data_IF_968428230546
#
_entry.id   IF_968428230546
#
_cell.length_a   1.000
_cell.length_b   1.000
_cell.length_c   1.000
_cell.angle_alpha   90.00
_cell.angle_beta   90.00
_cell.angle_gamma   90.00
#
_symmetry.space_group_name_H-M   'P 1'
#
loop_
_entity.id
_entity.type
_entity.pdbx_description
1 polymer ?
#
# COMPACT_ATOMS: atom_id res chain seq x y z
N UNK A 1 4.63 3.30 20.23
CA UNK A 1 4.59 2.85 18.89
C UNK A 1 5.60 3.53 17.74
N UNK A 2 6.08 3.27 17.11
CA UNK A 2 6.55 4.03 15.99
C UNK A 2 5.90 3.78 14.44
N UNK A 3 4.86 5.22 14.45
CA UNK A 3 4.00 5.34 13.09
C UNK A 3 4.51 6.57 12.35
N UNK A 4 4.12 6.03 10.38
CA UNK A 4 4.57 6.78 9.77
C UNK A 4 3.70 8.00 8.86
N UNK A 5 3.71 8.69 8.15
CA UNK A 5 2.61 9.30 7.43
C UNK A 5 3.34 10.19 6.10
N UNK A 6 2.90 9.37 5.11
CA UNK A 6 3.52 9.83 4.01
C UNK A 6 3.14 10.84 2.96
N UNK A 7 3.40 12.09 3.14
CA UNK A 7 3.30 13.41 2.25
C UNK A 7 3.87 14.37 1.50
N UNK A 8 3.28 14.84 0.50
CA UNK A 8 4.00 15.89 -0.35
C UNK A 8 5.37 17.10 0.65
N UNK A 9 4.68 16.96 2.12
CA UNK A 9 5.12 18.23 2.57
C UNK A 9 5.08 17.32 4.20
N UNK A 10 6.22 17.82 5.08
CA UNK A 10 6.10 17.28 6.38
C UNK A 10 4.90 17.68 7.14
N UNK A 11 4.54 16.96 8.16
CA UNK A 11 2.94 17.00 8.90
C UNK A 11 3.27 16.78 10.10
N UNK A 12 4.15 18.11 10.77
CA UNK A 12 4.39 18.08 12.44
C UNK A 12 3.47 18.12 13.36
N UNK A 13 2.07 18.94 12.96
CA UNK A 13 0.82 18.85 13.54
C UNK A 13 -0.16 18.39 12.87
N UNK A 14 -0.37 17.03 13.39
CA UNK A 14 -1.70 16.35 12.79
C UNK A 14 -2.89 17.08 12.72
N UNK A 15 -3.59 17.22 11.49
CA UNK A 15 -5.01 17.48 11.68
C UNK A 15 -5.98 16.92 11.49
N UNK A 16 -7.02 16.97 11.93
CA UNK A 16 -8.70 15.81 11.22
C UNK A 16 -8.95 16.68 9.80
N UNK A 17 -8.30 16.11 8.95
CA UNK A 17 -8.75 16.26 7.81
C UNK A 17 -10.35 15.97 7.28
N UNK A 18 -11.28 17.23 7.29
CA UNK A 18 -12.56 16.91 7.40
C UNK A 18 -13.03 16.48 5.82
N UNK A 19 -12.59 17.50 4.84
CA UNK A 19 -12.48 17.03 3.33
C UNK A 19 -11.56 16.28 2.91
N UNK A 20 -10.95 15.43 3.06
CA UNK A 20 -10.40 14.60 2.75
C UNK A 20 -11.03 13.52 2.05
N UNK A 21 -10.46 13.27 0.80
CA UNK A 21 -11.07 12.20 -0.18
C UNK A 21 -11.29 10.98 0.57
N UNK A 22 -12.58 10.57 0.25
CA UNK A 22 -13.28 9.11 0.32
C UNK A 22 -12.13 7.84 0.47
N UNK A 23 -11.98 7.62 1.67
CA UNK A 23 -10.70 6.74 2.27
C UNK A 23 -11.86 4.99 3.38
N UNK A 24 -10.89 4.21 3.14
CA UNK A 24 -11.80 3.16 3.38
C UNK A 24 -11.85 2.70 4.73
N UNK A 25 -11.17 3.68 5.41
CA UNK A 25 -11.49 3.32 6.98
C UNK A 25 -12.13 5.12 7.80
N UNK A 26 -12.68 5.85 6.63
CA UNK A 26 -13.51 6.95 6.81
C UNK A 26 -12.65 8.36 6.61
N UNK A 27 -12.94 9.12 7.61
CA UNK A 27 -12.13 10.92 7.81
C UNK A 27 -11.69 10.96 8.94
N UNK A 28 -10.37 11.30 8.91
CA UNK A 28 -9.09 10.76 9.97
C UNK A 28 -7.88 11.76 9.16
N UNK A 29 -6.63 11.58 10.36
CA UNK A 29 -5.53 11.34 9.69
C UNK A 29 -4.86 9.82 10.00
N UNK A 30 -3.71 9.45 8.79
CA UNK A 30 -3.86 8.19 8.49
C UNK A 30 -2.22 8.10 8.37
N UNK A 31 -1.89 7.12 9.32
CA UNK A 31 -0.35 6.67 9.89
C UNK A 31 -0.62 4.95 9.57
N UNK A 32 0.85 4.65 9.15
CA UNK A 32 0.94 3.59 9.04
C UNK A 32 2.15 2.82 10.05
N UNK A 33 2.38 1.62 10.05
CA UNK A 33 3.77 0.91 10.89
C UNK A 33 4.81 0.66 9.73
N UNK A 34 4.53 0.26 9.10
CA UNK A 34 5.18 0.28 7.74
C UNK A 34 6.38 1.56 6.78
N UNK A 35 6.98 1.74 7.26
CA UNK A 35 7.64 3.20 6.83
C UNK A 35 7.86 3.11 5.39
N UNK A 36 7.84 2.04 4.69
CA UNK A 36 8.00 2.03 2.58
C UNK A 36 6.75 1.99 2.55
N UNK A 37 5.81 1.50 2.93
CA UNK A 37 4.46 1.77 2.61
C UNK A 37 3.96 3.48 2.85
N UNK A 38 4.85 4.59 3.73
CA UNK A 38 4.67 5.37 3.88
C UNK A 38 5.56 6.46 2.75
N UNK A 39 6.71 6.06 2.59
CA UNK A 39 7.19 6.23 1.61
C UNK A 39 6.52 6.17 0.13
N UNK A 40 5.71 5.17 -0.20
CA UNK A 40 5.05 5.04 -1.72
C UNK A 40 4.16 5.82 -1.67
N UNK A 41 3.49 5.97 -0.43
CA UNK A 41 1.71 6.93 -0.36
C UNK A 41 2.71 8.42 -0.16
N UNK A 42 3.74 8.23 -0.01
CA UNK A 42 4.54 9.96 -0.36
C UNK A 42 4.75 10.44 -1.59
N UNK A 43 5.44 9.59 -2.24
CA UNK A 43 6.01 9.37 -3.99
C UNK A 43 4.21 9.76 -4.62
N UNK A 44 3.91 8.60 -4.24
CA UNK A 44 2.36 9.04 -5.05
C UNK A 44 1.55 10.35 -5.22
N UNK A 45 1.55 11.09 -3.84
CA UNK A 45 0.71 11.78 -3.29
C UNK A 45 1.96 13.18 -4.36
N UNK A 46 2.98 13.38 -4.52
CA UNK A 46 3.87 13.93 -4.61
C UNK A 46 3.43 14.30 -6.68
N UNK A 47 3.80 12.71 -6.98
CA UNK A 47 3.12 12.73 -8.45
C UNK A 47 2.09 13.18 -8.91
N UNK A 48 0.93 12.86 -8.06
CA UNK A 48 -0.49 13.41 -8.29
C UNK A 48 -0.59 15.34 -8.18
N UNK A 49 -0.19 15.58 -7.18
CA UNK A 49 0.26 17.23 -7.13
C UNK A 49 0.78 17.81 -8.18
N UNK A 50 1.93 17.09 -8.75
CA UNK A 50 2.80 17.71 -10.21
C UNK A 50 2.06 17.52 -11.35
N UNK A 51 1.28 16.58 -11.33
CA UNK A 51 -0.01 16.43 -12.50
C UNK A 51 -1.12 17.46 -12.37
N UNK A 52 -1.46 17.88 -11.09
CA UNK A 52 -2.65 18.45 -10.87
C UNK A 52 -2.60 20.30 -11.07
N UNK A 53 -1.20 20.31 -10.57
CA UNK A 53 -0.72 21.60 -10.70
C UNK A 53 -0.01 22.40 -11.48
N UNK A 54 0.71 21.58 -12.39
CA UNK A 54 1.36 21.52 -13.40
C UNK A 54 2.82 22.12 -13.00
N UNK A 55 3.14 22.12 -11.77
CA UNK A 55 4.14 22.69 -11.00
C UNK A 55 5.02 22.08 -10.75
N UNK A 56 6.59 22.18 -11.00
CA UNK A 56 7.76 20.86 -10.27
C UNK A 56 7.60 21.78 -8.87
N UNK A 57 7.24 21.07 -8.04
CA UNK A 57 7.07 21.44 -6.55
C UNK A 57 8.85 20.81 -6.02
N UNK A 58 9.22 21.29 -5.06
CA UNK A 58 10.61 21.46 -4.98
C UNK A 58 11.03 20.20 -3.90
N UNK A 59 9.87 19.64 -4.10
CA UNK A 59 9.76 18.15 -2.95
C UNK A 59 9.71 17.35 -4.39
N UNK A 60 10.50 16.92 -4.69
CA UNK A 60 10.40 16.17 -6.37
C UNK A 60 10.00 14.56 -5.56
N UNK A 61 10.50 14.04 -4.50
CA UNK A 61 10.08 12.86 -3.45
C UNK A 61 9.31 12.41 -2.28
N UNK A 62 8.57 13.60 -1.94
CA UNK A 62 7.46 13.86 -0.60
C UNK A 62 8.70 13.32 0.58
N UNK A 63 8.07 13.57 1.68
CA UNK A 63 8.02 13.29 2.82
C UNK A 63 7.85 12.71 3.98
N UNK A 64 8.01 11.36 5.01
CA UNK A 64 7.79 10.88 5.95
C UNK A 64 7.96 11.78 7.08
N UNK A 65 6.82 11.74 7.57
CA UNK A 65 6.61 12.64 8.97
C UNK A 65 6.19 10.76 9.68
N UNK A 66 7.24 10.69 11.30
CA UNK A 66 7.71 9.88 11.97
C UNK A 66 6.94 10.34 13.29
N UNK A 67 5.90 9.53 14.06
CA UNK A 67 5.06 10.00 15.21
C UNK A 67 5.53 8.56 15.98
N UNK A 68 5.73 8.94 17.22
CA UNK A 68 5.44 8.15 18.31
C UNK A 68 4.24 8.29 18.93
N UNK A 69 2.86 6.80 18.98
CA UNK A 69 2.10 6.57 19.57
C UNK A 69 2.40 6.58 21.28
N UNK A 70 1.73 7.54 21.65
CA UNK A 70 1.79 7.47 23.57
C UNK A 70 0.53 6.57 24.12
N UNK A 71 1.09 5.31 24.23
CA UNK A 71 0.24 4.15 24.50
C UNK A 71 -0.53 3.99 26.01
N UNK A 72 -0.23 5.37 26.55
CA UNK A 72 -0.36 5.57 27.88
C UNK A 72 -1.94 6.31 27.71
N UNK A 73 -2.09 6.85 26.43
CA UNK A 73 -3.34 7.70 26.50
C UNK A 73 -4.68 6.88 26.19
N UNK A 74 -5.48 6.93 26.96
CA UNK A 74 -6.56 5.78 26.99
C UNK A 74 -7.54 6.37 25.50
N UNK A 75 -7.55 5.59 24.31
CA UNK A 75 -7.96 5.79 23.37
C UNK A 75 -8.91 4.39 23.04
N UNK A 76 -10.15 4.95 22.40
CA UNK A 76 -11.15 3.57 22.35
C UNK A 76 -10.63 3.48 20.82
N UNK A 77 -10.20 2.27 20.46
CA UNK A 77 -9.84 1.34 19.57
C UNK A 77 -10.29 0.42 18.92
N UNK A 78 -10.70 0.41 17.62
CA UNK A 78 -11.35 -0.48 16.58
C UNK A 78 -10.16 -0.97 15.77
N UNK A 79 -10.46 -1.98 15.70
CA UNK A 79 -9.19 -3.20 14.53
C UNK A 79 -10.22 -4.31 13.71
N UNK A 80 -10.17 -3.98 12.45
CA UNK A 80 -10.71 -5.22 11.93
C UNK A 80 -9.22 -6.17 11.13
N UNK A 81 -9.27 -7.12 11.74
CA UNK A 81 -8.33 -8.24 11.83
C UNK A 81 -8.38 -8.44 10.35
N UNK A 82 -8.65 -8.77 9.34
CA UNK A 82 -8.98 -9.20 8.02
C UNK A 82 -9.89 -8.40 7.49
N UNK A 83 -9.56 -8.80 5.88
CA UNK A 83 -10.85 -8.05 5.03
C UNK A 83 -11.80 -8.47 5.04
N UNK A 84 -12.90 -8.39 5.76
CA UNK A 84 -14.18 -9.69 6.30
C UNK A 84 -15.12 -9.02 5.56
N UNK A 85 -16.57 -9.28 6.07
CA UNK A 85 -17.91 -8.69 5.11
C UNK A 85 -17.91 -7.33 5.59
N UNK A 86 -17.67 -7.21 7.34
CA UNK A 86 -17.39 -6.08 7.97
C UNK A 86 -16.29 -4.52 7.74
N UNK A 87 -15.46 -5.33 6.95
CA UNK A 87 -14.35 -4.53 6.46
C UNK A 87 -14.57 -4.02 5.37
N UNK A 88 -15.23 -4.81 4.39
CA UNK A 88 -15.35 -4.56 2.87
C UNK A 88 -16.76 -3.40 3.08
N UNK A 89 -18.02 -4.00 3.43
CA UNK A 89 -19.09 -3.19 4.12
C UNK A 89 -18.81 -1.75 4.49
N UNK A 90 -17.89 -1.58 5.67
CA UNK A 90 -17.69 -0.21 5.83
C UNK A 90 -16.56 0.37 5.28
N UNK A 91 -15.50 0.10 4.47
CA UNK A 91 -14.99 0.57 3.32
C UNK A 91 -15.86 0.99 2.09
N UNK A 92 -16.55 0.20 1.85
CA UNK A 92 -17.89 0.52 0.73
C UNK A 92 -18.95 1.53 1.21
N UNK A 93 -19.32 2.39 2.39
CA UNK A 93 -19.81 2.98 2.98
C UNK A 93 -19.25 4.29 3.05
N UNK A 94 -17.73 4.41 2.68
CA UNK A 94 -17.03 5.48 3.48
C UNK A 94 -16.40 5.74 1.64
N UNK A 95 -15.94 4.78 0.86
CA UNK A 95 -16.23 5.32 -0.47
C UNK A 95 -17.01 6.01 -1.11
N UNK A 96 -18.57 5.08 -1.08
CA UNK A 96 -19.83 5.56 -1.82
C UNK A 96 -20.83 5.22 -0.80
N UNK A 97 -21.44 6.62 -0.11
CA UNK A 97 -22.28 6.94 0.92
C UNK A 97 -23.78 6.27 0.39
N UNK A 98 -24.08 5.88 -0.74
CA UNK A 98 -25.18 5.64 -1.36
C UNK A 98 -24.82 4.35 -2.23
N UNK A 99 -24.28 3.55 -1.38
CA UNK A 99 -24.11 2.14 -2.04
C UNK A 99 -24.94 1.10 -1.24
N UNK A 100 -25.65 0.99 -0.31
CA UNK A 100 -26.64 0.94 0.70
C UNK A 100 -27.79 1.59 0.63
N UNK A 101 -28.80 1.20 1.03
CA UNK A 101 -30.13 1.99 1.74
C UNK A 101 -29.68 2.76 2.59
N UNK A 102 -30.84 4.10 3.30
CA UNK A 102 -30.04 4.88 4.11
C UNK A 102 -30.05 4.28 5.54
N UNK A 103 -30.68 3.15 5.90
CA UNK A 103 -30.83 2.95 7.27
C UNK A 103 -29.46 1.79 7.08
N UNK A 104 -29.49 0.86 6.44
CA UNK A 104 -28.14 -0.03 6.47
C UNK A 104 -26.91 1.10 6.40
N UNK A 105 -26.50 1.66 5.37
CA UNK A 105 -25.45 2.78 5.88
C UNK A 105 -25.53 3.49 7.07
N UNK A 106 -26.51 3.99 7.64
CA UNK A 106 -26.48 4.57 9.06
C UNK A 106 -26.21 3.64 10.08
N UNK A 107 -26.89 2.42 10.01
CA UNK A 107 -25.84 1.28 11.04
C UNK A 107 -24.53 0.56 10.79
N UNK A 108 -23.83 0.77 9.66
CA UNK A 108 -22.56 0.15 9.28
C UNK A 108 -21.98 1.74 10.15
N UNK A 109 -22.25 3.21 9.80
CA UNK A 109 -21.52 4.05 10.03
C UNK A 109 -21.85 4.21 11.91
N UNK A 110 -22.52 3.83 12.27
CA UNK A 110 -22.91 4.13 13.70
C UNK A 110 -21.88 3.11 14.41
N UNK A 111 -22.00 2.32 13.98
CA UNK A 111 -20.97 1.12 14.66
C UNK A 111 -19.70 1.60 15.35
N UNK A 112 -18.92 2.43 14.56
CA UNK A 112 -17.61 3.08 14.22
C UNK A 112 -17.59 4.29 14.96
N UNK A 113 -18.72 4.92 14.99
CA UNK A 113 -18.65 5.82 15.21
C UNK A 113 -17.86 6.64 16.84
N UNK A 114 -18.02 5.77 17.77
CA UNK A 114 -17.34 6.29 18.98
C UNK A 114 -15.91 5.67 19.46
N UNK A 115 -15.10 5.29 17.90
CA UNK A 115 -14.02 4.93 17.91
C UNK A 115 -12.89 5.83 17.67
N UNK A 116 -11.81 6.12 18.97
CA UNK A 116 -10.65 7.21 18.61
C UNK A 116 -10.10 6.65 17.21
N UNK A 117 -9.50 5.55 17.01
CA UNK A 117 -8.57 5.00 16.13
C UNK A 117 -9.52 3.92 15.24
N UNK A 118 -9.34 3.83 14.32
CA UNK A 118 -9.67 2.83 13.46
C UNK A 118 -8.53 1.76 12.80
N UNK A 119 -8.38 1.03 12.92
CA UNK A 119 -7.16 -0.01 12.63
C UNK A 119 -7.46 -1.35 11.39
N UNK A 120 -7.20 -1.11 10.30
CA UNK A 120 -7.47 -2.26 8.84
C UNK A 120 -6.10 -2.31 8.03
N UNK A 121 -6.13 -3.17 6.85
CA UNK A 121 -6.16 -3.39 5.62
C UNK A 121 -6.32 -1.65 4.43
N UNK A 122 -5.44 -1.61 4.06
CA UNK A 122 -5.32 -0.32 2.84
C UNK A 122 -4.70 -1.46 1.81
N UNK A 123 -6.08 -1.47 0.91
CA UNK A 123 -6.47 -1.82 -0.23
C UNK A 123 -5.00 -1.63 -1.34
N UNK A 124 -4.34 -2.35 -1.92
CA UNK A 124 -3.45 -1.79 -2.56
C UNK A 124 -4.34 -1.92 -3.81
N UNK A 125 -3.41 -1.52 -5.39
CA UNK A 125 -4.08 -1.14 -6.47
C UNK A 125 -5.37 -2.33 -7.35
N UNK A 126 -4.82 -3.56 -6.71
CA UNK A 126 -5.87 -4.97 -7.02
C UNK A 126 -7.11 -4.58 -5.82
N UNK A 127 -7.13 -4.56 -4.92
CA UNK A 127 -7.74 -4.66 -3.85
C UNK A 127 -8.79 -3.15 -3.89
N UNK A 128 -8.37 -2.00 -4.59
CA UNK A 128 -9.17 -1.16 -5.29
C UNK A 128 -9.97 -1.73 -6.57
N UNK A 129 -9.36 -1.86 -7.38
CA UNK A 129 -10.26 -2.83 -8.35
C UNK A 129 -11.54 -2.96 -8.03
N UNK A 130 -11.34 -4.50 -7.09
CA UNK A 130 -12.21 -4.84 -6.66
C UNK A 130 -13.30 -4.14 -6.00
N UNK A 131 -13.08 -3.36 -4.91
CA UNK A 131 -13.65 -2.75 -4.30
C UNK A 131 -14.54 -1.45 -5.59
N UNK A 132 -14.22 -1.25 -6.40
CA UNK A 132 -14.73 -0.01 -7.78
C UNK A 132 -15.42 -1.04 -8.17
N UNK A 133 -15.17 -2.40 -9.04
CA UNK A 133 -16.28 -3.63 -9.23
C UNK A 133 -17.72 -3.74 -8.38
N UNK A 134 -16.87 -4.26 -6.82
CA UNK A 134 -18.49 -4.02 -6.30
C UNK A 134 -19.09 -3.06 -5.91
N UNK A 135 -18.64 -1.44 -5.96
CA UNK A 135 -19.22 -0.51 -5.92
C UNK A 135 -19.88 -0.31 -7.30
N UNK A 136 -19.52 -0.52 -8.02
CA UNK A 136 -20.34 -1.37 -9.59
C UNK A 136 -21.39 -1.85 -9.77
N UNK A 137 -21.91 -2.91 -8.66
CA UNK A 137 -22.66 -4.44 -8.41
C UNK A 137 -21.76 -4.98 -9.52
N UNK A 138 -20.78 -5.10 -9.95
CA UNK A 138 -20.33 -6.05 -10.85
C UNK A 138 -20.08 -7.61 -10.19
N UNK A 139 -20.59 -7.78 -9.16
CA UNK A 139 -20.81 -9.13 -8.37
C UNK A 139 -22.22 -9.41 -7.85
N UNK A 140 -22.81 -8.48 -8.27
CA UNK A 140 -24.48 -8.29 -7.92
C UNK A 140 -24.79 -7.30 -6.90
N UNK A 141 -26.09 -7.74 -6.30
CA UNK A 141 -26.44 -6.32 -5.29
C UNK A 141 -25.44 -6.62 -4.25
N UNK A 142 -25.00 -5.28 -4.06
CA UNK A 142 -23.83 -4.92 -2.97
C UNK A 142 -24.41 -5.88 -1.42
N UNK A 143 -25.88 -5.15 -1.24
CA UNK A 143 -26.11 -5.88 0.00
C UNK A 143 -26.53 -7.38 0.26
N UNK A 144 -25.83 -8.17 -0.54
CA UNK A 144 -26.54 -9.51 -0.86
C UNK A 144 -24.93 -10.33 -0.50
N UNK A 145 -25.40 -11.35 0.19
CA UNK A 145 -24.20 -12.31 0.85
C UNK A 145 -23.50 -12.83 -0.73
N UNK A 146 -23.86 -13.57 -1.01
CA UNK A 146 -23.02 -13.33 -2.95
C UNK A 146 -22.18 -12.85 -3.07
N UNK A 147 -22.71 -11.21 -3.61
CA UNK A 147 -21.64 -10.34 -3.96
C UNK A 147 -20.75 -9.74 -3.19
N UNK A 148 -20.72 -10.15 -1.77
CA UNK A 148 -19.65 -9.91 -0.34
C UNK A 148 -18.74 -10.76 -0.47
N UNK A 149 -19.39 -12.14 -0.91
CA UNK A 149 -18.50 -13.48 -0.30
C UNK A 149 -17.70 -13.39 -1.86
N UNK A 150 -18.02 -13.14 -3.10
CA UNK A 150 -17.53 -13.20 -4.46
C UNK A 150 -17.00 -11.89 -4.53
N UNK A 151 -16.68 -10.85 -4.55
CA UNK A 151 -15.80 -9.96 -3.89
C UNK A 151 -14.53 -10.31 -2.90
N UNK A 152 -14.70 -10.75 -1.64
CA UNK A 152 -14.00 -10.68 -1.26
C UNK A 152 -12.99 -11.94 -1.42
N UNK A 153 -13.54 -13.24 -2.30
CA UNK A 153 -12.97 -14.40 -3.13
C UNK A 153 -11.93 -14.26 -3.50
N UNK A 154 -11.74 -12.68 -4.71
CA UNK A 154 -10.76 -11.80 -4.31
C UNK A 154 -9.26 -11.03 -3.76
N UNK A 155 -9.81 -11.01 -2.83
CA UNK A 155 -8.97 -10.01 -2.22
C UNK A 155 -7.85 -11.13 -1.24
N UNK A 156 -6.67 -10.53 -1.26
CA UNK A 156 -5.65 -11.35 -0.92
C UNK A 156 -4.86 -10.80 0.83
N UNK A 157 -5.61 -10.85 2.06
CA UNK A 157 -5.67 -10.05 3.00
C UNK A 157 -4.66 -10.05 3.62
N UNK A 158 -3.28 -10.84 3.77
CA UNK A 158 -1.90 -11.32 3.90
C UNK A 158 -0.76 -10.20 2.66
N UNK A 159 -1.57 -9.41 1.68
CA UNK A 159 -0.45 -8.99 0.86
C UNK A 159 -0.80 -7.79 1.29
N UNK A 160 -1.51 -7.23 2.19
CA UNK A 160 -2.25 -5.94 2.27
C UNK A 160 -1.78 -5.30 3.77
N UNK A 161 -0.82 -4.13 3.36
CA UNK A 161 -0.53 -3.65 4.88
C UNK A 161 -1.31 -3.13 5.70
N UNK A 162 -1.03 -2.94 6.98
CA UNK A 162 -2.23 -2.15 7.92
C UNK A 162 -1.75 -0.59 7.56
N UNK A 163 -3.03 0.10 8.42
CA UNK A 163 -3.13 1.68 8.37
C UNK A 163 -3.75 2.02 9.71
N UNK A 164 -3.07 3.08 10.32
CA UNK A 164 -4.17 3.38 11.96
C UNK A 164 -4.75 4.82 11.04
N UNK A 165 -6.28 4.78 11.41
CA UNK A 165 -7.34 6.12 10.53
C UNK A 165 -7.16 6.73 12.56
N UNK A 166 -6.47 7.89 12.70
CA UNK A 166 -7.02 8.76 13.72
C UNK A 166 -8.13 9.49 13.42
N UNK A 167 -9.06 9.34 14.38
CA UNK A 167 -10.66 10.06 14.14
C UNK A 167 -10.90 11.30 15.15
N UNK A 168 -9.99 11.25 15.91
CA UNK A 168 -10.95 12.43 17.54
C UNK A 168 -9.14 13.15 17.63
N UNK A 169 -9.82 14.30 17.86
CA UNK A 169 -8.59 15.62 18.76
C UNK A 169 -7.88 14.55 19.84
N UNK A 170 -7.93 13.86 20.31
CA UNK A 170 -7.84 13.17 21.35
C UNK A 170 -6.76 12.17 20.87
N UNK A 171 -6.63 11.30 19.75
CA UNK A 171 -6.26 10.60 19.50
C UNK A 171 -4.95 11.49 18.83
N UNK A 172 -5.05 12.63 18.02
CA UNK A 172 -4.23 13.17 17.50
C UNK A 172 -3.08 13.64 18.50
N UNK A 173 -3.86 14.22 19.48
CA UNK A 173 -3.30 14.19 20.65
C UNK A 173 -2.05 13.03 21.35
N UNK A 174 -2.46 12.38 21.28
CA UNK A 174 -1.39 11.18 22.03
C UNK A 174 -0.18 10.77 20.09
N UNK A 175 -0.21 11.43 19.64
CA UNK A 175 0.81 11.19 18.24
C UNK A 175 1.90 12.57 19.12
N UNK A 176 3.04 11.79 19.04
CA UNK A 176 4.35 13.02 19.25
C UNK A 176 4.78 12.48 18.26
N UNK A 177 5.15 14.40 17.64
CA UNK A 177 5.84 13.83 16.24
C UNK A 177 7.40 14.06 16.56
N UNK A 178 8.39 13.39 16.11
CA UNK A 178 9.65 13.05 16.35
C UNK A 178 10.37 13.75 15.02
N UNK A 179 9.95 13.30 14.67
CA UNK A 179 10.69 13.65 12.67
C UNK A 179 10.71 13.53 11.37
N UNK A 180 11.26 13.77 10.37
CA UNK A 180 11.08 14.18 9.30
C UNK A 180 12.43 13.27 8.39
N UNK A 181 11.90 11.73 7.37
CA UNK A 181 12.54 11.78 6.55
C UNK A 181 11.95 12.13 5.22
N UNK A 182 13.35 12.47 3.92
CA UNK A 182 13.37 12.45 2.95
C UNK A 182 12.91 10.68 2.61
N UNK A 183 11.73 9.72 1.75
CA UNK A 183 11.81 8.86 1.05
C UNK A 183 12.96 8.91 0.16
N UNK A 184 13.55 8.04 0.56
CA UNK A 184 15.44 7.44 -0.33
C UNK A 184 14.37 7.34 -1.96
N UNK A 185 15.41 8.41 -2.75
CA UNK A 185 15.40 7.50 -4.06
C UNK A 185 15.64 6.21 -3.59
N UNK A 186 14.67 5.17 -3.82
CA UNK A 186 14.70 4.06 -4.73
C UNK A 186 15.21 4.67 -5.92
N UNK A 187 16.57 4.37 -6.88
CA UNK A 187 16.91 5.11 -8.09
C UNK A 187 15.78 4.40 -8.87
N UNK A 188 15.42 5.01 -9.98
CA UNK A 188 13.56 4.46 -10.40
C UNK A 188 14.83 3.16 -11.56
N UNK A 189 16.25 3.41 -11.84
CA UNK A 189 16.99 2.34 -12.19
C UNK A 189 17.05 1.08 -10.67
N UNK A 190 17.17 0.97 -10.00
CA UNK A 190 17.32 -0.26 -8.62
C UNK A 190 16.15 -0.70 -8.70
N UNK A 191 14.52 0.04 -8.33
CA UNK A 191 13.24 -0.69 -8.39
C UNK A 191 13.12 -1.08 -9.58
N UNK A 192 13.66 -0.73 -10.91
CA UNK A 192 13.56 -1.38 -12.17
C UNK A 192 14.36 -2.57 -12.20
N UNK A 193 15.90 -2.78 -11.64
CA UNK A 193 16.74 -3.71 -11.60
C UNK A 193 15.81 -5.31 -10.76
N UNK A 194 15.26 -4.59 -9.66
CA UNK A 194 14.26 -5.55 -8.87
C UNK A 194 13.38 -6.14 -9.30
N UNK A 195 12.40 -5.19 -10.05
CA UNK A 195 11.31 -6.08 -10.73
C UNK A 195 11.66 -6.80 -12.11
N UNK A 196 12.81 -6.22 -12.84
CA UNK A 196 12.71 -7.27 -13.91
C UNK A 196 13.96 -8.69 -13.55
N UNK A 197 14.67 -8.38 -12.31
CA UNK A 197 15.29 -9.81 -11.69
C UNK A 197 13.89 -10.55 -11.00
N UNK A 198 13.19 -9.90 -10.60
CA UNK A 198 11.85 -10.72 -10.25
C UNK A 198 11.25 -11.34 -11.27
N UNK A 199 11.05 -10.61 -11.92
CA UNK A 199 10.14 -11.53 -13.49
C UNK A 199 11.22 -12.71 -13.81
N UNK A 200 12.34 -12.58 -14.27
CA UNK A 200 13.17 -13.25 -14.86
C UNK A 200 13.18 -14.65 -13.57
N UNK A 201 13.38 -14.16 -12.25
CA UNK A 201 13.06 -15.39 -11.53
C UNK A 201 12.07 -16.77 -11.15
N UNK A 202 10.77 -15.92 -12.04
CA UNK A 202 9.62 -16.46 -12.01
C UNK A 202 9.28 -17.02 -13.58
N UNK A 203 9.88 -16.51 -14.76
CA UNK A 203 10.33 -16.97 -15.87
C UNK A 203 10.90 -18.59 -15.87
N UNK A 204 12.22 -18.44 -14.80
CA UNK A 204 13.29 -19.38 -14.72
C UNK A 204 12.58 -20.21 -13.98
N UNK A 205 11.55 -20.04 -13.02
CA UNK A 205 10.96 -21.25 -12.26
C UNK A 205 10.31 -21.99 -12.87
N UNK A 206 9.31 -20.81 -13.83
CA UNK A 206 8.77 -22.04 -14.93
C UNK A 206 8.98 -23.28 -15.66
N UNK A 207 10.07 -22.21 -16.44
CA UNK A 207 10.95 -23.30 -17.17
C UNK A 207 11.94 -24.49 -16.13
N UNK A 208 12.27 -24.46 -15.44
CA UNK A 208 12.74 -25.32 -14.95
C UNK A 208 11.79 -26.04 -13.59
N UNK A 209 10.48 -25.67 -13.37
CA UNK A 209 9.94 -26.61 -12.75
C UNK A 209 10.43 -26.51 -11.33
N UNK A 210 10.97 -25.52 -10.81
CA UNK A 210 11.49 -25.24 -9.32
C UNK A 210 10.48 -24.11 -8.98
N UNK A 211 10.76 -23.76 -7.13
CA UNK A 211 9.95 -22.77 -6.90
C UNK A 211 11.04 -21.33 -7.02
N UNK A 212 10.04 -20.19 -6.73
CA UNK A 212 10.72 -18.97 -6.98
C UNK A 212 11.52 -18.31 -6.41
N UNK A 213 12.12 -18.59 -5.41
CA UNK A 213 12.65 -18.73 -4.38
C UNK A 213 14.02 -19.44 -5.02
N UNK A 214 13.76 -20.68 -5.62
CA UNK A 214 14.91 -20.98 -5.68
C UNK A 214 15.56 -20.88 -6.86
N UNK A 215 15.24 -20.44 -7.67
CA UNK A 215 15.14 -19.35 -9.20
C UNK A 215 16.17 -18.41 -8.99
N UNK A 216 15.01 -17.66 -7.99
CA UNK A 216 15.67 -16.14 -7.56
C UNK A 216 17.26 -16.30 -7.09
N UNK A 217 17.52 -17.43 -6.01
CA UNK A 217 19.26 -17.85 -5.30
C UNK A 217 19.85 -18.04 -6.69
N UNK A 218 19.35 -18.85 -7.49
CA UNK A 218 20.05 -19.20 -8.94
C UNK A 218 20.62 -17.74 -9.31
N UNK A 219 19.67 -17.18 -9.86
CA UNK A 219 20.00 -15.61 -10.11
C UNK A 219 20.72 -14.83 -9.63
N UNK A 220 20.65 -14.69 -8.46
CA UNK A 220 21.66 -13.89 -6.98
C UNK A 220 22.51 -14.49 -7.34
N UNK A 221 23.48 -15.95 -7.62
CA UNK A 221 24.60 -16.39 -7.41
C UNK A 221 24.97 -15.97 -8.79
N UNK A 222 24.71 -15.63 -9.81
CA UNK A 222 25.26 -15.68 -11.30
C UNK A 222 25.67 -14.24 -11.36
N UNK A 223 26.34 -14.19 -12.38
CA UNK A 223 27.29 -12.57 -12.67
C UNK A 223 26.11 -11.98 -13.35
N UNK A 224 24.72 -12.40 -13.91
CA UNK A 224 24.00 -11.92 -14.27
C UNK A 224 23.47 -11.13 -13.28
N UNK A 225 23.35 -10.84 -11.97
CA UNK A 225 22.70 -10.42 -10.94
C UNK A 225 23.87 -8.77 -10.74
N UNK A 226 25.22 -9.37 -10.59
CA UNK A 226 25.83 -7.79 -10.59
C UNK A 226 25.39 -7.33 -11.58
N UNK A 227 25.53 -7.61 -13.27
CA UNK A 227 25.38 -6.85 -13.90
C UNK A 227 23.74 -6.06 -14.01
N UNK A 228 22.87 -6.47 -13.50
CA UNK A 228 21.68 -6.15 -13.42
C UNK A 228 22.17 -4.70 -12.57
N UNK A 229 22.38 -4.88 -11.38
CA UNK A 229 22.52 -4.02 -10.50
C UNK A 229 23.90 -2.69 -11.04
N UNK A 230 25.14 -3.32 -11.70
CA UNK A 230 25.89 -1.97 -12.14
C UNK A 230 24.95 -0.91 -13.20
N UNK A 231 24.64 0.17 -12.80
CA UNK A 231 24.12 1.06 -13.90
C UNK A 231 24.55 1.56 -14.68
N UNK A 232 25.95 1.09 -14.95
CA UNK A 232 26.47 1.55 -16.49
C UNK A 232 26.37 0.50 -17.54
N UNK A 233 25.78 -0.88 -16.93
CA UNK A 233 25.67 -2.29 -18.05
C UNK A 233 24.22 -1.86 -19.03
N UNK A 234 23.48 -0.69 -18.30
CA UNK A 234 22.19 -0.74 -18.67
C UNK A 234 20.83 -1.81 -19.06
N UNK A 235 22.07 -3.30 -18.01
CA UNK A 235 20.87 -4.46 -18.29
C UNK A 235 19.47 -4.54 -17.20
N UNK A 236 19.65 -3.61 -16.29
CA UNK A 236 18.40 -2.93 -15.59
C UNK A 236 17.03 -2.52 -16.74
N UNK A 237 17.60 -1.93 -17.76
CA UNK A 237 16.64 -1.72 -18.71
C UNK A 237 15.63 -2.60 -19.54
N UNK A 238 16.41 -3.77 -19.48
CA UNK A 238 16.21 -4.91 -20.76
C UNK A 238 15.04 -5.84 -20.06
N UNK A 239 14.43 -6.45 -20.59
CA UNK A 239 13.40 -7.23 -20.29
C UNK A 239 13.73 -8.44 -19.57
N UNK A 240 12.99 -9.50 -18.40
CA UNK A 240 13.23 -10.47 -18.14
C UNK A 240 13.75 -11.24 -19.15
N UNK A 241 13.27 -11.30 -20.13
CA UNK A 241 13.98 -12.42 -21.63
C UNK A 241 15.27 -12.24 -21.41
N UNK A 242 15.79 -11.36 -21.86
CA UNK A 242 17.43 -11.03 -22.08
C UNK A 242 18.38 -11.47 -20.76
N UNK A 243 17.34 -10.93 -19.40
CA UNK A 243 18.10 -11.47 -18.04
C UNK A 243 17.94 -12.79 -18.46
N UNK A 244 17.22 -13.81 -18.66
CA UNK A 244 17.52 -15.16 -18.64
C UNK A 244 18.44 -15.42 -20.18
N UNK A 245 18.13 -15.23 -20.93
CA UNK A 245 19.47 -15.78 -22.15
C UNK A 245 20.99 -15.24 -21.71
N UNK A 246 21.22 -14.13 -20.77
CA UNK A 246 21.89 -13.89 -20.65
C UNK A 246 22.51 -14.98 -19.19
N UNK A 247 21.90 -14.90 -18.35
CA UNK A 247 21.70 -16.75 -17.29
C UNK A 247 22.17 -17.37 -17.84
N UNK A 248 21.51 -18.32 -19.01
CA UNK A 248 21.74 -19.17 -19.73
C UNK A 248 22.93 -19.10 -20.81
N UNK A 249 23.83 -17.99 -21.39
CA UNK A 249 24.67 -17.85 -21.80
C UNK A 249 25.98 -18.04 -20.74
N UNK A 250 25.69 -17.64 -19.52
CA UNK A 250 27.03 -17.91 -18.34
C UNK A 250 26.95 -18.36 -17.21
N UNK A 251 26.31 -20.15 -17.57
CA UNK A 251 26.22 -20.93 -16.70
C UNK A 251 27.19 -21.05 -15.38
N UNK A 252 27.15 -20.46 -14.39
CA UNK A 252 28.23 -20.98 -13.58
C UNK A 252 28.49 -22.64 -13.23
N UNK A 253 29.56 -23.22 -13.60
CA UNK A 253 30.05 -24.23 -13.32
C UNK A 253 29.74 -24.66 -12.04
N UNK A 254 28.81 -25.73 -11.81
CA UNK A 254 28.64 -26.22 -10.35
C UNK A 254 30.37 -26.55 -9.53
N UNK A 255 30.84 -26.36 -9.30
CA UNK A 255 31.72 -27.16 -8.39
C UNK A 255 31.04 -27.63 -6.91
#
# INVERSE_FOLDING_TARGET
MILYHGSDRTVAEPNLQTDAKKKELGSGFYLTPDSAQAAAAARTRVRREQRLLEKKSDYDRGVVSIFELDETVPLKVFRFESTTAEWLQFAAVNFKTDVYGEQLTQDILSRYSGYDVIIGKRPDDHTSMILTAYLAESYGTPESADAINSALSHVFPEQLSEQYCFRTEQALHALKFQKKDAPMRASSKKFTADRVLTMAAQMLAAEQGISGIDALKKLIKSPVYDAIYDLETGMWREGPSSILEAYQAHPKEEH
#
